data_IF_214028376574
#
_entry.id   IF_214028376574
#
_cell.length_a   1.000
_cell.length_b   1.000
_cell.length_c   1.000
_cell.angle_alpha   90.00
_cell.angle_beta   90.00
_cell.angle_gamma   90.00
#
_symmetry.space_group_name_H-M   'P 1'
#
loop_
_entity.id
_entity.type
_entity.pdbx_description
1 polymer ?
#
# COMPACT_ATOMS: atom_id res chain seq x y z
N UNK A 1 26.15 3.85 -4.87
CA UNK A 1 25.42 4.14 -5.13
C UNK A 1 24.22 3.25 -5.97
N UNK A 2 22.89 2.59 -5.44
CA UNK A 2 22.01 2.08 -6.01
C UNK A 2 21.50 2.59 -6.46
N UNK A 3 20.45 2.47 -7.83
CA UNK A 3 19.31 3.09 -8.56
C UNK A 3 17.70 2.38 -8.53
N UNK A 4 17.59 2.72 -7.58
CA UNK A 4 16.48 1.50 -7.52
C UNK A 4 15.27 1.73 -8.60
N UNK A 5 15.28 2.80 -9.82
CA UNK A 5 14.24 2.70 -10.76
C UNK A 5 15.18 2.97 -12.51
N UNK A 6 16.56 3.07 -12.33
CA UNK A 6 17.63 2.33 -13.33
C UNK A 6 17.57 3.62 -14.05
N UNK A 7 17.66 4.65 -13.80
CA UNK A 7 18.36 6.41 -13.99
C UNK A 7 17.02 6.65 -14.39
N UNK A 8 15.30 6.33 -14.25
CA UNK A 8 14.10 6.97 -14.52
C UNK A 8 13.95 7.40 -13.01
N UNK A 9 13.72 8.86 -12.85
CA UNK A 9 12.99 9.64 -12.19
C UNK A 9 11.96 9.40 -11.63
N UNK A 10 11.70 9.41 -10.26
CA UNK A 10 10.25 9.37 -9.60
C UNK A 10 9.59 10.44 -9.65
N UNK A 11 8.55 10.87 -10.85
CA UNK A 11 7.67 11.89 -10.57
C UNK A 11 6.92 12.22 -9.49
N UNK A 12 5.94 11.13 -9.51
CA UNK A 12 4.90 10.91 -8.23
C UNK A 12 5.40 9.77 -7.02
N UNK A 13 5.30 10.52 -6.22
CA UNK A 13 4.90 9.02 -5.18
C UNK A 13 3.94 9.61 -4.10
N UNK A 14 3.41 8.10 -3.72
CA UNK A 14 2.18 8.35 -2.60
C UNK A 14 2.85 7.02 -1.54
N UNK A 15 2.69 7.69 -0.59
CA UNK A 15 3.29 6.29 0.88
C UNK A 15 2.09 6.43 1.79
N UNK A 16 1.78 5.41 2.04
CA UNK A 16 0.43 5.19 3.36
C UNK A 16 1.17 4.64 4.79
N UNK A 17 1.71 3.51 4.25
CA UNK A 17 2.87 3.26 5.81
C UNK A 17 4.21 2.22 4.97
N UNK A 18 4.74 2.02 6.17
CA UNK A 18 5.43 1.04 5.82
C UNK A 18 5.12 -0.70 4.71
N UNK A 19 5.85 -0.71 3.32
CA UNK A 19 5.83 -1.46 2.67
C UNK A 19 4.34 -1.42 2.13
N UNK A 20 3.98 -0.61 2.17
CA UNK A 20 2.46 0.38 1.49
C UNK A 20 2.20 1.73 0.74
N UNK A 21 2.93 1.86 -0.80
CA UNK A 21 3.31 2.65 -1.48
C UNK A 21 3.10 2.56 -2.76
N UNK A 22 2.89 3.87 -3.45
CA UNK A 22 3.03 3.77 -5.10
C UNK A 22 3.95 4.50 -5.52
N UNK A 23 4.31 4.35 -6.51
CA UNK A 23 4.96 5.93 -7.48
C UNK A 23 5.05 5.80 -8.83
N UNK A 24 4.49 6.90 -9.84
CA UNK A 24 5.26 7.20 -11.10
C UNK A 24 6.49 7.40 -11.67
N UNK A 25 7.55 6.61 -12.05
CA UNK A 25 8.13 7.51 -13.42
C UNK A 25 7.87 8.02 -14.35
N UNK A 26 9.06 9.05 -14.52
CA UNK A 26 9.19 9.97 -16.07
C UNK A 26 8.28 9.03 -17.34
N UNK A 27 8.99 7.51 -17.50
CA UNK A 27 7.98 7.06 -18.27
C UNK A 27 6.51 6.39 -18.25
N UNK A 28 5.89 6.95 -17.38
CA UNK A 28 4.70 7.00 -17.15
C UNK A 28 4.40 5.32 -16.27
N UNK A 29 5.65 4.73 -15.66
CA UNK A 29 5.78 3.01 -15.51
C UNK A 29 5.42 3.39 -13.91
N UNK A 30 4.03 3.25 -13.54
CA UNK A 30 3.15 2.47 -11.62
C UNK A 30 3.91 1.35 -11.38
N UNK A 31 4.60 1.66 -10.27
CA UNK A 31 5.30 0.80 -9.13
C UNK A 31 3.94 0.83 -8.30
N UNK A 32 3.93 -0.33 -7.81
CA UNK A 32 2.77 -0.21 -6.37
C UNK A 32 3.38 -1.43 -5.25
N UNK A 33 3.18 -1.46 -4.26
CA UNK A 33 3.35 -2.11 -3.17
C UNK A 33 2.22 -2.36 -2.49
N UNK A 34 1.55 -3.33 -1.91
CA UNK A 34 0.77 -3.66 -1.23
C UNK A 34 0.44 -4.15 0.05
N UNK A 35 1.43 -4.73 1.29
CA UNK A 35 1.49 -5.74 2.39
C UNK A 35 0.52 -6.37 2.73
N UNK A 36 0.92 -7.20 2.12
CA UNK A 36 -0.06 -8.62 2.48
C UNK A 36 -1.26 -9.35 1.64
N UNK A 37 -1.23 -8.36 0.63
CA UNK A 37 -1.68 -8.38 -1.28
C UNK A 37 -0.93 -9.06 -1.96
N UNK A 38 -1.83 -10.13 -2.44
CA UNK A 38 -0.89 -11.16 -3.88
C UNK A 38 -0.73 -9.84 -5.32
N UNK A 39 0.32 -9.95 -5.94
CA UNK A 39 1.10 -9.05 -6.51
C UNK A 39 -0.30 -9.17 -7.86
N UNK A 40 -0.42 -10.15 -8.34
CA UNK A 40 -1.58 -9.62 -9.18
C UNK A 40 -2.43 -9.15 -9.10
N UNK A 41 -2.93 -9.17 -7.66
CA UNK A 41 -4.68 -8.41 -7.49
C UNK A 41 -4.03 -7.09 -7.06
N UNK A 42 -2.87 -6.74 -7.23
CA UNK A 42 -2.24 -5.52 -6.75
C UNK A 42 -2.26 -4.72 -8.29
N UNK A 43 -1.63 -4.95 -9.45
CA UNK A 43 -1.61 -4.99 -10.63
C UNK A 43 -2.68 -5.18 -11.48
N UNK A 44 -3.94 -5.80 -11.14
CA UNK A 44 -4.93 -6.04 -11.71
C UNK A 44 -6.14 -4.77 -11.74
N UNK A 45 -6.31 -4.69 -10.17
CA UNK A 45 -7.12 -3.75 -9.68
C UNK A 45 -6.65 -3.05 -8.76
N UNK A 46 -5.47 -2.39 -8.63
CA UNK A 46 -5.21 -0.95 -7.55
C UNK A 46 -4.77 -0.31 -8.54
N UNK A 47 -4.64 1.11 -8.57
CA UNK A 47 -4.12 1.91 -9.59
C UNK A 47 -3.21 3.33 -8.57
N UNK A 48 -2.71 3.91 -9.09
CA UNK A 48 -1.90 4.90 -7.91
C UNK A 48 -3.22 5.98 -7.21
N UNK A 49 -4.08 5.83 -8.42
CA UNK A 49 -5.42 7.06 -7.48
C UNK A 49 -5.89 6.87 -6.47
N UNK A 50 -6.08 5.37 -6.30
CA UNK A 50 -6.69 4.84 -5.15
C UNK A 50 -5.73 4.66 -4.05
N UNK A 51 -4.44 5.12 -4.30
CA UNK A 51 -3.35 5.43 -3.06
C UNK A 51 -3.75 6.86 -2.29
N UNK A 52 -3.85 7.53 -4.23
CA UNK A 52 -4.03 9.23 -3.28
C UNK A 52 -5.32 9.54 -2.46
N UNK A 53 -6.16 8.78 -3.10
CA UNK A 53 -7.74 8.59 -2.57
C UNK A 53 -7.92 8.18 -1.19
N UNK A 54 -7.19 6.81 -0.91
CA UNK A 54 -6.80 6.84 0.65
C UNK A 54 -6.09 7.80 0.99
N UNK A 55 -5.32 7.97 0.83
CA UNK A 55 -4.14 9.29 1.62
C UNK A 55 -5.19 10.58 2.11
N UNK A 56 -5.86 11.02 0.92
CA UNK A 56 -6.58 12.21 1.54
C UNK A 56 -7.85 12.40 1.27
N UNK A 57 -8.69 11.20 1.19
CA UNK A 57 -10.24 10.72 1.53
C UNK A 57 -10.28 9.71 3.01
N UNK A 58 -8.71 9.58 3.29
CA UNK A 58 -9.05 8.53 4.70
C UNK A 58 -9.93 6.70 4.36
N UNK A 59 -10.00 6.62 3.16
CA UNK A 59 -11.24 5.72 2.72
C UNK A 59 -10.15 4.34 2.54
N UNK A 60 -10.49 3.53 3.04
CA UNK A 60 -9.79 2.03 2.73
C UNK A 60 -10.62 1.49 1.93
N UNK A 61 -9.62 0.70 1.05
CA UNK A 61 -10.20 -0.10 -0.04
C UNK A 61 -10.07 -1.61 0.21
N UNK A 62 -10.43 -2.35 0.00
CA UNK A 62 -11.16 -3.66 -0.21
C UNK A 62 -10.85 -4.19 -1.01
N UNK A 63 -9.84 -5.66 -1.54
CA UNK A 63 -9.54 -6.03 -2.23
C UNK A 63 -9.85 -8.14 -2.16
N UNK A 64 -11.04 -8.35 -3.26
CA UNK A 64 -10.91 -10.12 -3.38
C UNK A 64 -9.87 -10.86 -3.70
N UNK A 65 -9.54 -11.89 -2.95
CA UNK A 65 -8.51 -12.22 -3.28
C UNK A 65 -8.30 -13.94 -2.85
N UNK A 66 -8.08 -15.01 -3.68
CA UNK A 66 -7.92 -16.42 -3.55
C UNK A 66 -7.19 -16.89 -2.69
N UNK A 67 -6.34 -17.49 -1.64
CA UNK A 67 -5.71 -18.11 -1.17
C UNK A 67 -5.73 -19.39 -1.06
N UNK A 68 -4.54 -20.17 -0.52
CA UNK A 68 -4.46 -21.48 -0.13
C UNK A 68 -4.03 -21.20 1.23
N UNK A 69 -5.28 -21.91 1.98
CA UNK A 69 -5.27 -21.90 3.90
C UNK A 69 -4.76 -23.36 4.17
N UNK A 70 -4.24 -23.67 5.42
CA UNK A 70 -4.29 -25.21 5.77
C UNK A 70 -4.80 -24.98 7.46
N UNK A 71 -5.63 -25.33 7.74
CA UNK A 71 -5.92 -25.28 8.64
C UNK A 71 -6.32 -27.13 9.56
N UNK A 72 -5.73 -27.11 10.99
CA UNK A 72 -5.92 -28.70 11.13
C UNK A 72 -5.66 -29.73 10.34
N UNK A 73 -4.03 -29.13 9.76
CA UNK A 73 -3.45 -30.08 8.73
C UNK A 73 -4.20 -31.19 7.76
N UNK A 74 -5.35 -29.60 7.24
CA UNK A 74 -6.67 -29.98 5.72
C UNK A 74 -6.26 -28.67 5.33
N UNK A 75 -5.50 -28.67 3.59
CA UNK A 75 -5.03 -27.93 2.92
C UNK A 75 -6.71 -27.09 2.30
N UNK A 76 -6.95 -26.39 2.02
CA UNK A 76 -8.03 -25.85 1.01
C UNK A 76 -7.73 -24.32 0.32
N UNK A 77 -8.73 -24.15 -0.78
CA UNK A 77 -8.89 -22.83 -1.50
C UNK A 77 -9.42 -22.45 -0.76
N UNK A 78 -9.26 -20.61 -0.09
CA UNK A 78 -10.61 -19.98 0.23
C UNK A 78 -10.00 -18.10 -0.12
N UNK A 79 -11.25 -17.88 -0.99
CA UNK A 79 -11.75 -16.46 -0.92
C UNK A 79 -11.83 -15.55 0.53
N UNK A 80 -10.82 -14.86 0.27
CA UNK A 80 -11.51 -13.33 1.27
C UNK A 80 -10.54 -12.37 1.22
N UNK A 81 -11.65 -11.50 1.42
CA UNK A 81 -11.44 -9.69 1.25
C UNK A 81 -11.14 -9.47 2.32
N UNK A 82 -10.14 -8.71 1.76
CA UNK A 82 -9.02 -8.03 2.73
C UNK A 82 -8.60 -6.55 1.91
N UNK A 83 -8.46 -5.42 3.39
CA UNK A 83 -8.10 -4.14 3.13
C UNK A 83 -6.94 -4.70 2.67
N UNK A 84 -6.99 -3.82 1.35
CA UNK A 84 -5.58 -3.79 0.58
C UNK A 84 -4.99 -2.36 1.17
N UNK A 85 -5.94 -1.30 1.12
CA UNK A 85 -5.15 0.43 1.41
C UNK A 85 -5.89 0.73 2.13
N UNK A 86 -4.78 1.10 3.06
CA UNK A 86 -5.28 1.29 4.80
C UNK A 86 -4.05 2.88 5.11
N UNK A 87 -4.64 4.15 5.01
CA UNK A 87 -3.69 5.44 5.67
C UNK A 87 -3.28 5.40 6.82
N UNK A 88 -4.01 4.75 7.93
CA UNK A 88 -3.85 4.40 9.30
C UNK A 88 -2.41 3.76 9.57
N UNK A 89 -1.47 3.97 10.53
CA UNK A 89 0.09 3.28 10.74
C UNK A 89 -0.53 3.21 12.14
N UNK A 90 -0.02 2.22 12.86
CA UNK A 90 -0.18 1.97 14.42
C UNK A 90 0.74 1.99 15.00
N UNK A 91 2.16 2.83 14.37
CA UNK A 91 3.40 3.09 14.33
C UNK A 91 3.74 4.47 14.78
N UNK A 92 2.87 5.50 14.03
CA UNK A 92 2.59 6.75 13.91
C UNK A 92 1.76 7.46 14.18
N UNK A 93 1.91 8.72 14.66
CA UNK A 93 0.57 9.51 14.85
C UNK A 93 1.01 10.75 13.24
N UNK A 94 -0.25 10.82 13.04
CA UNK A 94 -0.83 11.13 11.94
C UNK A 94 -1.46 12.58 11.94
N UNK A 95 -0.57 13.24 11.28
CA UNK A 95 -1.18 14.68 11.60
C UNK A 95 -2.34 15.12 10.86
N UNK A 96 -3.02 16.09 10.97
CA UNK A 96 -4.36 16.56 10.54
C UNK A 96 -4.01 17.10 8.85
N UNK A 97 -2.69 16.73 8.06
CA UNK A 97 -2.60 16.97 6.93
C UNK A 97 -2.67 15.78 6.32
N UNK A 98 -2.71 15.06 6.93
CA UNK A 98 -2.53 13.21 6.81
C UNK A 98 -0.85 13.02 5.94
N UNK A 99 -0.50 14.18 5.41
CA UNK A 99 1.38 13.69 4.92
C UNK A 99 2.43 13.37 6.46
N UNK A 100 2.56 14.54 7.58
CA UNK A 100 3.37 14.91 8.73
C UNK A 100 3.09 13.25 9.44
N UNK A 101 3.69 12.60 10.10
CA UNK A 101 3.61 12.23 10.83
C UNK A 101 5.03 11.74 12.17
N UNK A 102 4.83 11.95 13.09
CA UNK A 102 5.23 11.78 14.62
C UNK A 102 5.92 10.51 15.49
N UNK A 103 6.82 10.31 15.50
CA UNK A 103 7.28 8.70 15.96
C UNK A 103 6.26 8.75 17.74
N UNK A 104 6.14 7.32 18.00
CA UNK A 104 5.24 7.09 19.35
C UNK A 104 6.29 7.89 19.96
N UNK A 105 6.09 8.62 21.55
CA UNK A 105 6.61 9.36 22.05
C UNK A 105 6.94 10.20 21.89
N UNK A 106 6.96 11.02 20.61
CA UNK A 106 7.36 12.43 20.52
C UNK A 106 6.30 13.53 20.88
N UNK A 107 7.35 14.71 21.95
CA UNK A 107 6.77 15.83 22.35
C UNK A 107 5.76 16.95 21.49
N UNK A 108 4.95 17.39 22.07
CA UNK A 108 4.23 17.71 21.58
C UNK A 108 4.53 19.72 21.61
#
# INVERSE_FOLDING_TARGET
MKDETGGKPIVEFVGLRAKLYAYKTIDNIEEKKAKGIKKKVVEQTINLEDYKRCLFEGKSVNRTMNIIQSKNHKVYTKEINKIALCGKDDKRYIQENNINTLALGHYR
#
